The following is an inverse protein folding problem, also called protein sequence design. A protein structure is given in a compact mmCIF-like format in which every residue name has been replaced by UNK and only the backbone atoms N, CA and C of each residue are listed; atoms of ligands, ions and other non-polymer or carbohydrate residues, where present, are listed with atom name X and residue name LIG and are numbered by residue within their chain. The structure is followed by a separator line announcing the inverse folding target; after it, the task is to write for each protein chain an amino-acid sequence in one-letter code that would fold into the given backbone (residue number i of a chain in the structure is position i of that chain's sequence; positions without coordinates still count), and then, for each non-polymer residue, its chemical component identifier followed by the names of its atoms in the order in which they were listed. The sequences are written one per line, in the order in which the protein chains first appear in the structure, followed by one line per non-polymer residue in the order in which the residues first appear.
data_IF_479041005146
#
_entry.id   IF_479041005146
#
_cell.length_a   1.000
_cell.length_b   1.000
_cell.length_c   1.000
_cell.angle_alpha   90.00
_cell.angle_beta   90.00
_cell.angle_gamma   90.00
#
_symmetry.space_group_name_H-M   'P 1'
#
loop_
_entity.id
_entity.type
_entity.pdbx_description
1 polymer ?
#
# COMPACT_ATOMS: atom_id res chain seq x y z
N UNK A 1 21.71 12.87 9.57
CA UNK A 1 20.09 13.41 10.20
C UNK A 1 19.81 12.05 10.56
N UNK A 2 19.83 12.11 11.95
CA UNK A 2 19.14 11.38 12.61
C UNK A 2 17.24 11.58 13.02
N UNK A 3 16.63 10.90 12.59
CA UNK A 3 15.22 11.56 12.56
C UNK A 3 14.55 10.50 14.20
N UNK A 4 14.02 11.39 14.58
CA UNK A 4 13.72 11.21 16.29
C UNK A 4 12.72 10.00 16.18
N UNK A 5 13.33 8.82 16.86
CA UNK A 5 11.96 7.63 17.12
C UNK A 5 10.73 8.46 17.68
N UNK A 6 9.53 9.09 17.21
CA UNK A 6 8.45 9.72 17.68
C UNK A 6 7.76 9.03 17.80
N UNK A 7 7.27 8.29 19.37
CA UNK A 7 5.85 7.29 19.32
C UNK A 7 4.83 7.48 19.29
N UNK A 8 4.39 9.27 18.16
CA UNK A 8 3.56 9.73 17.94
C UNK A 8 3.19 9.06 16.46
N UNK A 9 4.69 8.98 15.72
CA UNK A 9 4.38 8.01 14.37
C UNK A 9 3.32 6.78 14.42
N UNK A 10 3.58 5.95 15.32
CA UNK A 10 3.05 5.21 15.38
C UNK A 10 1.26 4.41 14.95
N UNK A 11 0.38 5.88 15.59
CA UNK A 11 -0.87 6.34 15.56
C UNK A 11 -1.42 6.67 14.13
N UNK A 12 0.02 7.22 13.54
CA UNK A 12 -0.68 7.91 12.40
C UNK A 12 -0.81 6.59 11.26
N UNK A 13 -1.81 6.28 10.69
CA UNK A 13 -2.66 5.36 9.72
C UNK A 13 -1.30 5.69 8.72
N UNK A 14 -0.52 4.94 8.06
CA UNK A 14 0.52 5.85 7.02
C UNK A 14 1.98 5.68 7.33
N UNK A 15 2.65 6.05 8.44
CA UNK A 15 4.08 6.23 8.77
C UNK A 15 4.55 5.12 9.52
N UNK A 16 3.61 4.09 9.78
CA UNK A 16 4.23 2.65 10.26
C UNK A 16 3.90 1.74 9.04
N UNK A 17 4.25 1.81 7.58
CA UNK A 17 4.41 0.91 6.97
C UNK A 17 5.16 -0.55 7.25
N UNK A 18 4.71 -1.60 7.86
CA UNK A 18 5.03 -2.63 7.95
C UNK A 18 5.78 -3.15 6.94
N UNK A 19 6.96 -3.62 6.75
CA UNK A 19 8.18 -3.81 5.55
C UNK A 19 7.27 -4.76 4.44
N UNK A 20 5.96 -5.71 4.72
CA UNK A 20 5.11 -5.90 3.07
C UNK A 20 3.82 -4.74 3.06
N UNK A 21 3.61 -3.61 4.01
CA UNK A 21 2.69 -3.01 3.50
C UNK A 21 3.76 -1.87 2.45
N UNK A 22 4.82 -1.63 2.60
CA UNK A 22 5.90 -0.41 1.67
C UNK A 22 6.31 -1.36 0.53
N UNK A 23 6.36 -2.36 0.71
CA UNK A 23 6.44 -3.28 -0.51
C UNK A 23 5.47 -3.52 -1.65
N UNK A 24 4.33 -3.57 -0.73
CA UNK A 24 2.60 -4.16 -1.39
C UNK A 24 2.61 -2.89 -2.48
N UNK A 25 3.30 -1.20 -1.68
CA UNK A 25 2.90 -0.50 -2.03
C UNK A 25 3.92 0.12 -3.43
N UNK A 26 4.71 -0.35 -3.25
CA UNK A 26 6.09 -0.20 -4.35
C UNK A 26 5.44 -0.98 -5.01
N UNK A 27 4.91 -2.76 -5.28
CA UNK A 27 4.34 -3.30 -6.29
C UNK A 27 3.38 -2.74 -7.13
N UNK A 28 2.09 -1.49 -6.50
CA UNK A 28 1.13 -1.19 -6.93
C UNK A 28 1.64 -0.14 -7.95
N UNK A 29 2.81 1.04 -7.18
CA UNK A 29 3.16 1.66 -8.30
C UNK A 29 3.95 1.33 -9.66
N UNK A 30 4.87 0.35 -9.34
CA UNK A 30 5.12 -0.22 -10.58
C UNK A 30 4.07 -0.49 -11.52
N UNK A 31 2.96 -1.40 -11.14
CA UNK A 31 1.64 -1.31 -12.29
C UNK A 31 1.11 -0.60 -12.93
N UNK A 32 1.35 0.76 -12.12
CA UNK A 32 0.78 1.90 -12.36
C UNK A 32 1.58 2.40 -13.60
N UNK A 33 2.69 2.63 -13.36
CA UNK A 33 3.38 2.92 -14.08
C UNK A 33 4.17 2.11 -15.86
N UNK A 34 4.18 0.97 -15.26
CA UNK A 34 4.13 -0.04 -16.36
C UNK A 34 2.71 -0.04 -17.27
N UNK A 35 1.41 0.02 -16.91
CA UNK A 35 0.53 0.47 -17.87
C UNK A 35 0.21 2.02 -18.58
N UNK A 36 1.11 2.85 -17.71
CA UNK A 36 0.75 4.25 -18.28
C UNK A 36 1.68 4.59 -19.33
N UNK A 37 2.85 3.62 -19.19
CA UNK A 37 4.00 3.69 -20.41
C UNK A 37 4.11 2.88 -22.11
N UNK A 38 2.70 2.98 -21.69
CA UNK A 38 1.80 2.39 -23.23
C UNK A 38 1.42 3.20 -23.86
N UNK A 39 0.84 3.91 -23.16
CA UNK A 39 -0.15 5.31 -24.18
C UNK A 39 1.40 6.48 -24.43
N UNK A 40 1.09 7.43 -24.88
CA UNK A 40 1.59 8.80 -25.24
C UNK A 40 1.89 9.84 -23.55
N UNK A 41 2.62 10.36 -23.88
CA UNK A 41 2.85 11.59 -22.45
C UNK A 41 1.58 12.22 -21.87
N UNK A 42 0.99 13.00 -23.43
CA UNK A 42 0.18 13.67 -22.77
C UNK A 42 -1.63 12.94 -22.39
N UNK A 43 -1.74 11.57 -22.34
CA UNK A 43 -2.21 10.79 -22.32
C UNK A 43 -2.19 10.21 -20.66
N UNK A 44 -0.95 9.90 -20.22
CA UNK A 44 -0.33 9.28 -19.44
C UNK A 44 -1.01 9.51 -17.61
N UNK A 45 -1.21 10.88 -17.80
CA UNK A 45 -1.99 11.27 -16.33
C UNK A 45 -3.53 11.03 -16.30
N UNK A 46 -3.92 11.09 -17.38
CA UNK A 46 -5.36 10.87 -17.71
C UNK A 46 -5.81 9.46 -17.26
N UNK A 47 -4.75 8.48 -17.85
CA UNK A 47 -4.43 7.32 -17.80
C UNK A 47 -4.21 6.64 -16.56
N UNK A 48 -3.46 7.17 -16.21
CA UNK A 48 -3.17 6.86 -14.29
C UNK A 48 -4.26 7.00 -13.79
N UNK A 49 -5.12 8.10 -13.89
CA UNK A 49 -6.32 8.63 -12.99
C UNK A 49 -7.19 7.31 -13.06
N UNK A 50 -7.61 6.94 -14.18
CA UNK A 50 -8.89 5.95 -14.57
C UNK A 50 -8.46 5.43 -14.36
N UNK A 51 -7.01 4.00 -14.45
CA UNK A 51 -6.30 3.10 -13.83
C UNK A 51 -6.95 2.78 -12.24
N UNK A 52 -6.69 4.00 -11.58
CA UNK A 52 -6.76 4.61 -10.07
C UNK A 52 -8.19 4.13 -10.02
N UNK A 53 -8.92 4.81 -9.95
CA UNK A 53 -10.61 4.39 -10.06
C UNK A 53 -10.98 3.69 -10.75
N UNK A 54 -10.29 2.56 -11.61
CA UNK A 54 -10.93 1.52 -11.76
C UNK A 54 -10.71 0.06 -10.81
N UNK A 55 -9.26 0.65 -10.33
CA UNK A 55 -8.89 -0.64 -9.25
C UNK A 55 -8.32 0.05 -7.78
N UNK A 56 -9.12 1.20 -7.64
CA UNK A 56 -8.97 1.91 -5.97
C UNK A 56 -10.11 0.71 -5.00
N UNK A 57 -11.32 0.27 -5.43
CA UNK A 57 -12.23 -0.28 -4.71
C UNK A 57 -11.48 -1.81 -4.66
N UNK A 58 -10.73 -2.30 -5.50
CA UNK A 58 -10.36 -3.84 -5.56
C UNK A 58 -8.99 -3.61 -4.64
N UNK A 59 -8.30 -2.69 -4.41
CA UNK A 59 -7.03 -2.22 -3.66
C UNK A 59 -7.42 -2.09 -2.11
N UNK A 60 -8.69 -1.44 -1.92
CA UNK A 60 -9.09 -1.46 -0.34
C UNK A 60 -9.65 -2.43 -0.04
N UNK A 61 -10.12 -3.54 -0.68
CA UNK A 61 -10.40 -4.81 -0.48
C UNK A 61 -9.72 -5.67 -0.22
N UNK A 62 -8.49 -6.03 -1.20
CA UNK A 62 -7.49 -6.80 -0.88
C UNK A 62 -6.06 -6.14 0.42
N UNK A 63 -6.36 -4.69 0.58
CA UNK A 63 -5.71 -4.35 1.99
C UNK A 63 -6.42 -4.59 3.36
N UNK A 64 -7.65 -4.60 3.10
CA UNK A 64 -8.34 -5.62 4.26
C UNK A 64 -8.36 -6.81 4.88
N UNK A 65 -8.12 -7.34 3.76
CA UNK A 65 -8.33 -8.57 4.08
C UNK A 65 -6.57 -9.27 3.92
N UNK A 66 -5.68 -8.27 3.68
CA UNK A 66 -3.85 -8.47 4.22
C UNK A 66 -3.94 -7.72 5.84
N UNK A 67 -4.51 -6.84 6.25
CA UNK A 67 -4.43 -6.49 7.26
C UNK A 67 -5.17 -7.23 8.48
N UNK A 68 -6.38 -8.07 8.11
CA UNK A 68 -7.30 -8.56 8.97
C UNK A 68 -6.74 -10.04 9.16
N UNK A 69 -5.85 -10.78 8.34
CA UNK A 69 -4.65 -11.54 8.28
C UNK A 69 -3.46 -11.40 9.41
N UNK A 70 -2.97 -10.46 8.76
CA UNK A 70 -1.71 -9.69 10.00
C UNK A 70 -1.92 -9.65 11.16
N UNK A 71 -3.44 -9.08 11.53
CA UNK A 71 -3.90 -9.39 12.71
C UNK A 71 -4.37 -10.61 13.96
N UNK A 72 -5.03 -11.63 12.65
CA UNK A 72 -4.77 -12.67 13.42
C UNK A 72 -3.56 -13.51 13.92
N UNK A 73 -2.54 -13.47 13.13
CA UNK A 73 -1.32 -14.28 13.15
C UNK A 73 -0.74 -13.61 14.16
N UNK A 74 -1.13 -12.26 14.80
CA UNK A 74 -0.80 -12.02 16.12
C UNK A 74 -1.45 -12.10 17.85
N UNK A 75 -2.61 -12.51 17.39
CA UNK A 75 -3.13 -13.30 18.42
C UNK A 75 -2.70 -15.18 18.64
N UNK A 76 -2.20 -15.91 17.75
CA UNK A 76 -2.20 -17.14 17.59
C UNK A 76 -1.01 -17.69 18.18
N UNK A 77 -0.33 -17.07 19.03
CA UNK A 77 0.78 -17.37 20.20
C UNK A 77 0.54 -17.73 21.33
N UNK A 78 0.21 -18.82 21.97
CA UNK A 78 -0.22 -19.11 22.83
C UNK A 78 1.19 -19.31 23.35
N UNK A 79 1.88 -18.45 24.39
CA UNK A 79 2.89 -19.02 25.21
C UNK A 79 2.48 -19.66 26.38
N UNK A 80 3.46 -21.02 25.76
CA UNK A 80 2.93 -22.29 26.95
C UNK A 80 4.84 -22.73 27.37
#
# INVERSE_FOLDING_TARGET
MNIPDDPTLRFLPGLGATFSETDFLRQQVAEIEAYVERFPWDERELRALAWIEANASQYRQQWQIRTATSRHQRQSTPQG
#
